data_IF_658233677522
#
_entry.id   IF_658233677522
#
_cell.length_a   1.000
_cell.length_b   1.000
_cell.length_c   1.000
_cell.angle_alpha   90.00
_cell.angle_beta   90.00
_cell.angle_gamma   90.00
#
_symmetry.space_group_name_H-M   'P 1'
#
loop_
_entity.id
_entity.type
_entity.pdbx_description
1 polymer ?
#
# COMPACT_ATOMS: atom_id res chain seq x y z
N UNK A 1 9.40 16.73 3.55
CA UNK A 1 7.86 16.76 3.56
C UNK A 1 6.85 17.85 4.52
N UNK A 2 7.21 17.01 6.22
CA UNK A 2 7.42 18.06 6.84
C UNK A 2 7.42 19.66 7.20
N UNK A 3 8.74 19.19 6.96
CA UNK A 3 9.57 20.92 6.88
C UNK A 3 8.56 21.94 5.58
N UNK A 4 8.22 21.54 5.01
CA UNK A 4 7.86 22.22 3.72
C UNK A 4 6.12 22.52 4.42
N UNK A 5 5.64 21.69 5.04
CA UNK A 5 4.09 21.65 6.14
C UNK A 5 4.75 23.26 7.06
N UNK A 6 5.85 23.48 7.65
CA UNK A 6 6.35 24.20 8.81
C UNK A 6 6.61 25.22 8.68
N UNK A 7 7.06 25.44 7.16
CA UNK A 7 7.82 26.82 6.48
C UNK A 7 6.51 27.49 5.86
N UNK A 8 5.52 27.36 6.21
CA UNK A 8 3.98 27.94 5.55
C UNK A 8 4.02 28.10 4.78
N UNK A 9 4.71 27.23 3.58
CA UNK A 9 4.53 26.61 2.01
C UNK A 9 3.13 27.52 1.49
N UNK A 10 2.66 28.45 1.15
CA UNK A 10 1.27 29.02 1.23
C UNK A 10 0.63 28.34 -0.08
N UNK A 11 1.35 27.72 -1.00
CA UNK A 11 1.41 27.51 -2.67
C UNK A 11 1.74 26.16 -2.65
N UNK A 12 0.60 25.63 -3.53
CA UNK A 12 0.54 24.16 -4.05
C UNK A 12 1.99 24.19 -4.69
N UNK A 13 2.63 22.94 -4.71
CA UNK A 13 3.39 22.96 -5.71
C UNK A 13 3.39 23.06 -7.12
N UNK A 14 3.97 22.98 -8.14
CA UNK A 14 3.59 23.06 -9.82
C UNK A 14 3.41 21.45 -10.09
N UNK A 15 2.19 21.09 -10.93
CA UNK A 15 2.37 19.98 -11.08
C UNK A 15 3.07 18.81 -11.71
N UNK A 16 3.56 19.51 -12.64
CA UNK A 16 5.33 18.91 -12.90
C UNK A 16 6.27 18.27 -11.44
N UNK A 17 6.39 19.20 -10.98
CA UNK A 17 7.25 19.06 -9.94
C UNK A 17 6.84 17.87 -8.86
N UNK A 18 5.24 17.94 -8.78
CA UNK A 18 4.75 17.22 -7.76
C UNK A 18 4.92 15.56 -8.51
N UNK A 19 4.84 15.46 -9.58
CA UNK A 19 4.79 14.62 -10.58
C UNK A 19 6.26 13.70 -10.22
N UNK A 20 7.21 14.63 -10.48
CA UNK A 20 8.59 14.25 -10.56
C UNK A 20 9.10 13.28 -8.76
N UNK A 21 8.67 14.44 -7.93
CA UNK A 21 8.23 14.00 -6.68
C UNK A 21 7.52 12.59 -6.01
N UNK A 22 6.68 12.52 -6.93
CA UNK A 22 5.13 11.01 -6.41
C UNK A 22 6.82 10.02 -7.46
N UNK A 23 6.94 10.16 -8.60
CA UNK A 23 7.61 9.15 -8.98
C UNK A 23 9.14 8.94 -8.03
N UNK A 24 9.90 9.82 -7.60
CA UNK A 24 10.83 9.83 -6.39
C UNK A 24 10.26 9.50 -5.27
N UNK A 25 9.24 9.44 -4.58
CA UNK A 25 8.98 8.79 -3.62
C UNK A 25 8.81 7.24 -3.56
N UNK A 26 7.93 6.93 -4.78
CA UNK A 26 7.37 5.68 -5.10
C UNK A 26 9.03 4.87 -5.46
N UNK A 27 9.71 5.15 -5.85
CA UNK A 27 11.53 4.87 -6.15
C UNK A 27 11.58 4.11 -4.49
N UNK A 28 11.63 5.54 -3.63
CA UNK A 28 12.58 5.42 -2.29
C UNK A 28 11.53 4.36 -1.59
N UNK A 29 10.48 4.30 -1.84
CA UNK A 29 9.70 3.37 -1.00
C UNK A 29 9.76 2.02 -1.64
N UNK A 30 9.97 1.70 -2.62
CA UNK A 30 10.17 0.42 -3.36
C UNK A 30 11.45 -0.26 -2.79
N UNK A 31 12.16 0.49 -3.24
CA UNK A 31 13.69 0.00 -2.38
C UNK A 31 13.56 0.04 -0.69
N UNK A 32 13.42 0.72 -0.11
CA UNK A 32 13.26 -0.10 1.23
C UNK A 32 12.43 -1.10 1.24
N UNK A 33 11.33 -1.40 0.68
CA UNK A 33 10.27 -2.54 0.80
C UNK A 33 10.77 -3.45 0.28
N UNK A 34 12.05 -3.67 -0.85
CA UNK A 34 12.84 -4.82 -1.50
C UNK A 34 14.17 -5.23 -0.36
N UNK A 35 14.76 -4.14 0.15
CA UNK A 35 15.95 -3.95 0.57
C UNK A 35 15.40 -5.11 2.09
N UNK A 36 14.50 -4.71 2.56
CA UNK A 36 13.47 -4.99 4.20
C UNK A 36 12.73 -6.72 3.30
N UNK A 37 12.33 -6.80 2.87
CA UNK A 37 11.96 -7.89 1.35
C UNK A 37 13.37 -8.92 1.82
N UNK A 38 14.12 -8.21 1.47
CA UNK A 38 15.75 -9.40 0.97
C UNK A 38 16.03 -9.44 2.52
N UNK A 39 15.98 -9.10 3.53
CA UNK A 39 16.38 -9.30 4.78
C UNK A 39 15.43 -10.95 5.16
N UNK A 40 13.79 -10.37 5.35
CA UNK A 40 12.89 -11.39 5.22
C UNK A 40 13.05 -12.82 4.91
N UNK A 41 13.82 -12.68 3.53
CA UNK A 41 14.01 -13.55 2.67
C UNK A 41 14.96 -14.79 3.15
N UNK A 42 16.36 -13.45 3.68
CA UNK A 42 17.63 -14.39 4.20
C UNK A 42 17.15 -14.80 5.69
N UNK A 43 16.35 -14.70 6.16
CA UNK A 43 15.57 -15.24 7.59
C UNK A 43 14.98 -15.84 7.55
N UNK A 44 14.26 -16.16 6.72
CA UNK A 44 13.56 -17.66 6.48
C UNK A 44 13.94 -18.27 5.53
N UNK A 45 15.31 -18.21 5.07
CA UNK A 45 15.99 -18.86 4.49
C UNK A 45 16.61 -20.21 5.11
N UNK A 46 16.09 -21.18 6.22
CA UNK A 46 16.00 -22.09 6.98
C UNK A 46 15.57 -23.61 6.47
N UNK A 47 16.36 -24.69 6.52
CA UNK A 47 16.38 -25.53 5.91
C UNK A 47 14.74 -26.19 6.58
N UNK A 48 14.05 -25.62 7.37
CA UNK A 48 13.54 -26.15 7.87
C UNK A 48 11.85 -25.63 7.30
N UNK A 49 11.83 -23.97 7.00
CA UNK A 49 10.61 -23.51 5.82
C UNK A 49 10.82 -23.87 4.18
N UNK A 50 12.12 -24.37 4.24
CA UNK A 50 12.39 -25.04 2.76
C UNK A 50 12.11 -25.91 2.59
N UNK A 51 12.05 -27.35 3.45
CA UNK A 51 11.66 -28.14 2.97
C UNK A 51 9.98 -28.29 4.56
N UNK A 52 9.00 -27.67 4.27
CA UNK A 52 7.75 -27.78 4.90
C UNK A 52 7.92 -28.27 6.20
N UNK A 53 8.93 -28.60 6.87
CA UNK A 53 9.08 -28.92 8.55
C UNK A 53 8.22 -27.61 9.42
N UNK A 54 8.08 -26.64 8.75
CA UNK A 54 7.75 -25.75 9.42
C UNK A 54 7.26 -24.54 8.37
N UNK A 55 5.50 -23.93 8.50
CA UNK A 55 5.24 -23.14 7.74
C UNK A 55 5.45 -21.80 7.98
N UNK A 56 5.69 -20.59 7.48
CA UNK A 56 5.77 -19.36 7.76
C UNK A 56 4.65 -19.00 7.61
N UNK A 57 3.84 -18.46 8.79
CA UNK A 57 2.18 -17.68 8.94
C UNK A 57 2.04 -16.78 9.12
N UNK A 58 3.17 -15.81 8.84
CA UNK A 58 3.57 -14.73 8.81
C UNK A 58 2.80 -13.61 7.73
N UNK A 59 2.98 -14.10 6.55
CA UNK A 59 2.58 -13.48 5.04
C UNK A 59 1.25 -12.74 5.40
N UNK A 60 0.17 -13.17 6.44
CA UNK A 60 -0.64 -12.16 6.27
C UNK A 60 -0.50 -10.94 7.23
N UNK A 61 0.10 -11.21 8.25
CA UNK A 61 0.71 -9.94 9.14
C UNK A 61 1.47 -9.21 8.54
N UNK A 62 2.81 -9.20 7.90
CA UNK A 62 3.63 -8.98 6.84
C UNK A 62 2.85 -8.31 5.84
N UNK A 63 1.65 -8.07 5.49
CA UNK A 63 0.42 -7.32 4.37
C UNK A 63 -0.11 -6.43 5.32
N UNK A 64 -0.83 -6.90 6.37
CA UNK A 64 -1.71 -6.23 7.45
C UNK A 64 -0.68 -5.07 8.42
N UNK A 65 0.41 -5.27 8.84
CA UNK A 65 0.77 -4.83 10.12
C UNK A 65 1.18 -3.55 9.41
N UNK A 66 2.43 -3.39 8.44
CA UNK A 66 2.70 -2.21 7.64
C UNK A 66 1.00 -1.31 7.87
N UNK A 67 0.02 -1.16 6.94
CA UNK A 67 -1.37 -0.81 6.68
C UNK A 67 -1.43 -0.17 8.20
N UNK A 68 -1.73 -0.98 9.23
CA UNK A 68 -1.86 -0.51 10.58
C UNK A 68 -1.09 0.64 10.90
N UNK A 69 0.32 0.25 10.76
CA UNK A 69 0.99 1.39 11.36
C UNK A 69 1.12 2.35 10.36
N UNK A 70 0.79 2.76 9.22
CA UNK A 70 0.53 3.74 8.87
C UNK A 70 -0.23 4.94 9.19
N UNK A 71 -1.30 3.77 9.28
CA UNK A 71 -2.58 4.17 9.85
C UNK A 71 -2.13 4.92 11.43
N UNK A 72 -1.52 4.70 12.11
CA UNK A 72 -1.32 4.61 13.62
C UNK A 72 -0.40 6.56 13.03
N UNK A 73 0.47 5.95 12.12
CA UNK A 73 1.52 7.06 11.96
C UNK A 73 1.19 8.14 11.69
N UNK A 74 -0.15 8.08 10.43
CA UNK A 74 -0.74 9.07 10.04
C UNK A 74 -1.50 10.14 10.99
N UNK A 75 -1.88 9.44 12.02
CA UNK A 75 -2.71 9.84 13.13
C UNK A 75 -2.21 10.63 13.83
N UNK A 76 -0.88 10.52 14.54
CA UNK A 76 -0.21 11.15 14.98
C UNK A 76 0.43 12.66 14.47
N UNK A 77 0.39 12.26 12.84
CA UNK A 77 1.32 13.25 12.24
C UNK A 77 0.20 14.56 11.54
N UNK A 78 -0.64 14.03 11.69
CA UNK A 78 -1.47 14.81 10.20
C UNK A 78 -3.00 15.32 11.18
N UNK A 79 -3.96 16.42 11.16
CA UNK A 79 -5.15 17.27 11.80
C UNK A 79 -5.83 16.15 10.92
N UNK A 80 -6.15 14.69 10.78
CA UNK A 80 -7.45 14.00 10.00
C UNK A 80 -8.18 14.32 11.19
N UNK A 81 -8.63 14.34 12.15
CA UNK A 81 -9.89 14.24 13.07
C UNK A 81 -10.47 15.18 13.93
N UNK A 82 -11.00 16.04 13.02
CA UNK A 82 -11.76 17.30 14.01
C UNK A 82 -10.36 18.57 13.55
N UNK A 83 -9.31 18.23 13.14
CA UNK A 83 -8.33 19.08 13.17
C UNK A 83 -7.22 18.85 14.58
N UNK A 84 -7.16 17.65 14.61
CA UNK A 84 -6.74 17.37 15.97
C UNK A 84 -5.71 16.08 15.57
N UNK A 85 -4.27 16.15 16.05
CA UNK A 85 -3.27 15.09 16.16
C UNK A 85 -3.82 14.01 17.35
N UNK A 86 -3.39 13.20 16.91
CA UNK A 86 -3.31 11.90 18.58
C UNK A 86 -2.43 11.35 18.57
N UNK A 87 -1.40 12.12 19.60
CA UNK A 87 -0.09 12.20 20.17
C UNK A 87 -0.11 11.60 21.46
N UNK A 88 -0.82 11.83 22.39
CA UNK A 88 -1.15 11.17 23.99
C UNK A 88 -2.33 10.13 23.89
N UNK A 89 -2.04 8.89 24.82
CA UNK A 89 -2.62 7.87 24.83
C UNK A 89 -4.26 8.71 25.72
N UNK A 90 -4.25 9.44 26.29
CA UNK A 90 -5.44 10.71 26.80
C UNK A 90 -6.11 10.69 25.37
N UNK A 91 -5.53 11.43 23.90
CA UNK A 91 -5.67 11.45 23.30
C UNK A 91 -7.09 10.25 22.37
N UNK A 92 -5.60 9.73 22.17
CA UNK A 92 -6.74 8.07 21.51
C UNK A 92 -7.41 7.08 22.41
N UNK A 93 -7.52 7.80 23.65
CA UNK A 93 -9.24 7.07 24.69
C UNK A 93 -10.10 7.99 23.87
N UNK A 94 -9.87 9.33 23.86
CA UNK A 94 -11.00 10.57 23.57
C UNK A 94 -11.52 10.12 21.91
N UNK A 95 -10.52 10.01 21.07
CA UNK A 95 -10.60 9.86 19.72
C UNK A 95 -11.40 8.17 19.41
N UNK A 96 -11.29 7.13 20.18
CA UNK A 96 -11.82 6.07 20.05
C UNK A 96 -13.16 6.22 20.85
N UNK A 97 -13.24 6.71 21.89
CA UNK A 97 -14.71 7.18 22.49
C UNK A 97 -16.08 8.47 21.56
N UNK A 98 -15.09 9.25 21.13
CA UNK A 98 -15.39 10.06 19.96
C UNK A 98 -16.39 9.02 18.90
N UNK A 99 -15.31 8.44 18.26
CA UNK A 99 -15.53 7.64 17.47
C UNK A 99 -16.46 6.33 16.99
N UNK A 100 -16.61 5.93 18.32
CA UNK A 100 -17.60 4.97 19.14
C UNK A 100 -19.05 5.41 19.18
N UNK A 101 -19.19 6.86 19.62
CA UNK A 101 -20.23 7.68 20.17
C UNK A 101 -20.60 7.98 18.78
N UNK A 102 -20.48 8.27 17.52
CA UNK A 102 -20.69 9.11 16.20
C UNK A 102 -21.85 8.30 16.19
N UNK A 103 -23.34 9.66 15.38
CA UNK A 103 -24.46 9.10 14.87
C UNK A 103 -23.88 8.75 13.28
N UNK A 104 -23.68 7.57 13.33
CA UNK A 104 -23.18 6.81 11.61
C UNK A 104 -24.87 6.82 10.72
N UNK A 105 -24.36 7.20 9.96
CA UNK A 105 -25.83 7.42 8.57
C UNK A 105 -25.77 5.79 8.11
N UNK A 106 -26.50 5.36 7.61
CA UNK A 106 -26.80 4.20 7.25
C UNK A 106 -25.89 3.46 5.94
N UNK A 107 -25.76 4.52 4.96
CA UNK A 107 -24.98 4.15 3.63
C UNK A 107 -23.96 4.49 4.02
N UNK A 108 -23.17 4.99 5.11
CA UNK A 108 -22.05 5.02 5.89
C UNK A 108 -21.65 3.26 6.16
N UNK A 109 -22.16 2.58 7.22
CA UNK A 109 -22.67 1.07 7.22
C UNK A 109 -22.34 0.51 6.25
N UNK A 110 -23.60 0.42 4.70
CA UNK A 110 -23.22 0.15 3.79
C UNK A 110 -21.56 0.28 2.96
N UNK A 111 -20.95 1.67 2.99
CA UNK A 111 -19.53 1.61 2.60
C UNK A 111 -18.60 1.05 3.54
N UNK A 112 -18.97 1.03 4.48
CA UNK A 112 -17.80 0.49 5.20
C UNK A 112 -18.25 -1.14 5.27
N UNK A 113 -19.17 -1.55 4.80
CA UNK A 113 -19.46 -3.03 5.07
C UNK A 113 -18.63 -3.45 3.71
N UNK A 114 -19.08 -2.57 2.38
CA UNK A 114 -18.26 -3.25 1.35
C UNK A 114 -17.44 -2.82 0.78
N UNK A 115 -15.94 -2.19 1.54
CA UNK A 115 -14.84 -2.01 2.29
C UNK A 115 -14.04 -3.18 2.60
N UNK A 116 -15.05 -3.18 3.68
CA UNK A 116 -14.44 -4.31 4.92
C UNK A 116 -14.88 -5.91 3.64
N UNK A 117 -15.85 -5.82 2.74
CA UNK A 117 -15.66 -7.11 2.00
C UNK A 117 -14.65 -7.49 0.81
N UNK A 118 -14.69 -6.19 0.25
CA UNK A 118 -12.57 -5.84 -0.57
C UNK A 118 -11.27 -6.14 0.06
N UNK A 119 -11.58 -5.43 1.60
CA UNK A 119 -10.69 -5.98 2.32
C UNK A 119 -10.06 -7.79 2.18
N UNK A 120 -11.39 -8.08 2.62
CA UNK A 120 -11.70 -9.54 3.29
C UNK A 120 -10.94 -10.41 2.09
N UNK A 121 -11.51 -10.33 0.78
CA UNK A 121 -10.66 -10.33 -0.65
C UNK A 121 -9.62 -10.77 -0.42
N UNK A 122 -8.91 -9.25 -0.43
CA UNK A 122 -7.08 -8.93 -0.45
C UNK A 122 -6.46 -9.56 0.40
N UNK A 123 -7.17 -9.96 2.15
CA UNK A 123 -6.28 -10.43 2.45
C UNK A 123 -6.45 -11.96 2.69
N UNK A 124 -7.65 -11.98 2.14
CA UNK A 124 -7.72 -13.89 2.22
C UNK A 124 -6.79 -14.59 0.67
N UNK A 125 -6.59 -13.77 -0.51
CA UNK A 125 -5.84 -13.57 -1.29
C UNK A 125 -4.44 -13.65 -1.38
N UNK A 126 -3.75 -12.93 0.28
CA UNK A 126 -2.79 -13.01 0.65
C UNK A 126 -2.46 -14.34 1.44
N UNK A 127 -1.38 -15.12 0.73
CA UNK A 127 -1.01 -16.49 1.81
C UNK A 127 -1.09 -17.62 0.65
N UNK A 128 -0.48 -18.57 0.85
CA UNK A 128 -0.94 -19.83 0.45
C UNK A 128 -2.57 -20.93 0.38
N UNK A 129 -3.31 -19.98 1.00
CA UNK A 129 -4.38 -20.70 0.83
C UNK A 129 -5.51 -20.10 0.61
N UNK A 130 -5.91 -19.81 -0.90
CA UNK A 130 -6.63 -18.52 -1.40
C UNK A 130 -8.21 -19.26 -1.38
N UNK A 131 -8.63 -18.65 -0.57
CA UNK A 131 -10.04 -19.29 -0.20
C UNK A 131 -11.18 -18.79 -0.78
N UNK A 132 -10.87 -17.50 -2.28
CA UNK A 132 -11.60 -16.90 -3.24
C UNK A 132 -11.29 -17.20 -4.26
N UNK A 133 -12.32 -17.29 -5.28
CA UNK A 133 -12.42 -17.34 -6.84
C UNK A 133 -11.96 -16.54 -7.72
N UNK A 134 -10.94 -16.66 -8.45
CA UNK A 134 -10.44 -15.75 -9.34
C UNK A 134 -11.32 -15.57 -10.60
N UNK A 135 -11.42 -14.56 -10.80
CA UNK A 135 -12.22 -14.33 -11.89
C UNK A 135 -11.68 -14.09 -13.25
N UNK A 136 -12.21 -15.06 -14.26
CA UNK A 136 -11.87 -15.23 -15.28
C UNK A 136 -10.90 -14.33 -16.16
N UNK A 137 -11.51 -12.96 -16.01
CA UNK A 137 -10.67 -11.06 -16.37
C UNK A 137 -9.53 -11.40 -15.92
N UNK A 138 -9.15 -11.63 -14.58
CA UNK A 138 -8.11 -11.96 -14.15
C UNK A 138 -6.91 -12.96 -14.55
N UNK A 139 -8.01 -13.92 -14.76
CA UNK A 139 -6.91 -15.10 -15.19
C UNK A 139 -6.15 -14.97 -16.49
N UNK A 140 -6.84 -14.08 -17.64
CA UNK A 140 -6.48 -13.66 -18.71
C UNK A 140 -5.78 -12.75 -18.58
N UNK A 141 -5.92 -11.79 -17.58
CA UNK A 141 -4.83 -10.69 -17.49
C UNK A 141 -3.24 -11.07 -16.94
N UNK A 142 -3.42 -12.22 -16.41
CA UNK A 142 -1.98 -13.23 -15.89
C UNK A 142 -1.17 -13.92 -16.54
N UNK A 143 -2.33 -14.24 -17.57
CA UNK A 143 -1.84 -15.24 -18.93
C UNK A 143 -0.81 -14.28 -19.47
N UNK A 144 -1.56 -12.70 -20.16
CA UNK A 144 -0.52 -12.52 -20.64
C UNK A 144 0.21 -11.82 -20.44
N UNK A 145 0.71 -11.45 -18.91
CA UNK A 145 1.79 -10.62 -18.48
C UNK A 145 2.79 -11.73 -18.24
N UNK A 146 2.09 -13.28 -17.84
CA UNK A 146 3.40 -14.15 -17.83
C UNK A 146 4.03 -14.50 -19.07
N UNK A 147 2.89 -14.14 -20.50
CA UNK A 147 3.61 -14.63 -21.41
C UNK A 147 4.80 -13.39 -21.99
N UNK A 148 4.18 -11.89 -21.63
CA UNK A 148 5.14 -10.75 -21.75
C UNK A 148 6.50 -10.31 -21.11
N UNK A 149 5.96 -10.69 -19.88
CA UNK A 149 7.13 -10.15 -18.95
C UNK A 149 7.68 -11.26 -18.30
N UNK A 150 9.16 -11.42 -17.80
CA UNK A 150 9.91 -12.40 -17.24
C UNK A 150 9.30 -13.06 -16.01
N UNK A 151 9.27 -11.66 -14.76
CA UNK A 151 8.36 -11.89 -13.98
C UNK A 151 7.07 -11.82 -13.54
N UNK A 152 5.77 -12.28 -14.09
CA UNK A 152 4.52 -11.53 -13.59
C UNK A 152 4.52 -11.18 -12.32
N UNK A 153 4.17 -9.65 -12.37
CA UNK A 153 3.96 -8.54 -11.31
C UNK A 153 2.66 -9.04 -10.69
N UNK A 154 2.64 -8.88 -9.46
CA UNK A 154 1.13 -8.75 -8.82
C UNK A 154 0.29 -7.61 -8.94
N UNK A 155 -1.33 -7.96 -9.56
CA UNK A 155 -1.90 -6.69 -9.61
C UNK A 155 -2.44 -5.89 -8.91
N UNK A 156 -2.38 -6.01 -7.48
CA UNK A 156 -2.38 -5.06 -6.36
C UNK A 156 -1.40 -4.25 -6.42
N UNK A 157 -0.13 -4.83 -6.91
CA UNK A 157 1.22 -3.74 -6.67
C UNK A 157 0.67 -2.50 -7.62
N UNK A 158 1.00 -2.88 -9.40
CA UNK A 158 1.28 -1.82 -10.37
C UNK A 158 -0.44 -1.32 -10.57
N UNK A 159 -1.81 -1.70 -10.21
CA UNK A 159 -2.87 -1.50 -10.50
C UNK A 159 -3.39 -0.38 -9.97
N UNK A 160 -3.21 -1.08 -8.28
CA UNK A 160 -3.53 0.01 -7.17
C UNK A 160 -2.45 0.51 -6.13
N UNK A 161 -1.76 -0.26 -5.64
CA UNK A 161 -0.36 -0.11 -4.89
C UNK A 161 0.24 0.80 -5.24
N UNK A 162 0.82 0.90 -6.05
CA UNK A 162 2.08 2.20 -6.66
C UNK A 162 1.20 3.14 -7.37
N UNK A 163 -0.02 3.60 -8.15
CA UNK A 163 -0.72 4.40 -8.93
C UNK A 163 -1.31 5.83 -7.60
N UNK A 164 -1.42 4.62 -6.49
CA UNK A 164 -2.32 5.42 -5.33
C UNK A 164 -1.16 6.26 -4.51
N UNK A 165 -0.07 5.62 -4.41
CA UNK A 165 0.90 6.04 -3.52
C UNK A 165 1.42 7.33 -3.89
N UNK A 166 1.66 7.49 -5.85
CA UNK A 166 1.92 8.59 -6.74
C UNK A 166 0.87 9.58 -6.51
N UNK A 167 -0.53 9.21 -6.51
CA UNK A 167 -1.65 9.69 -6.65
C UNK A 167 -1.68 10.53 -4.55
N UNK A 168 -1.00 9.92 -4.15
CA UNK A 168 -1.41 10.20 -2.40
C UNK A 168 -0.07 11.49 -2.19
N UNK A 169 1.33 11.21 -3.06
CA UNK A 169 1.98 12.13 -2.46
C UNK A 169 2.01 13.43 -3.77
N UNK A 170 1.32 13.34 -5.01
CA UNK A 170 0.86 14.20 -5.67
C UNK A 170 -0.06 15.32 -5.01
N UNK A 171 -1.21 14.83 -4.05
CA UNK A 171 -2.54 14.96 -3.32
C UNK A 171 -1.39 16.04 -2.33
N UNK A 172 -0.98 15.52 -1.45
CA UNK A 172 -0.19 15.92 -0.50
C UNK A 172 0.42 17.74 -1.32
N UNK A 173 0.88 17.38 -1.89
CA UNK A 173 1.85 18.46 -2.45
C UNK A 173 0.79 19.34 -2.97
N UNK A 174 -0.18 19.23 -3.79
CA UNK A 174 -1.28 19.80 -4.13
C UNK A 174 -2.41 20.35 -3.19
N UNK A 175 -2.07 20.10 -2.08
CA UNK A 175 -2.75 20.59 -0.87
C UNK A 175 -4.15 20.24 -0.43
N UNK A 176 -4.22 18.61 -1.88
CA UNK A 176 -6.19 18.19 -1.38
C UNK A 176 -6.40 17.84 -0.13
N UNK A 177 -7.59 18.01 0.31
CA UNK A 177 -8.68 17.37 1.66
C UNK A 177 -7.41 16.05 2.16
N UNK A 178 -7.07 16.47 3.36
CA UNK A 178 -6.49 15.63 4.35
C UNK A 178 -7.28 13.94 4.68
N UNK A 179 -8.74 14.02 4.28
CA UNK A 179 -9.38 12.60 3.99
C UNK A 179 -8.60 12.01 2.78
N UNK A 180 -9.00 12.33 1.49
CA UNK A 180 -8.47 11.95 0.56
C UNK A 180 -6.91 11.20 0.63
N UNK A 181 -5.90 12.54 1.04
CA UNK A 181 -4.41 11.93 1.20
C UNK A 181 -4.72 10.73 1.80
N UNK A 182 -5.26 10.66 3.12
CA UNK A 182 -5.27 9.80 4.14
C UNK A 182 -5.69 8.20 3.01
N UNK A 183 -6.91 8.30 2.19
CA UNK A 183 -7.32 6.99 2.00
C UNK A 183 -6.11 6.29 0.65
N UNK A 184 -5.61 7.46 -0.07
CA UNK A 184 -4.76 7.32 -1.00
C UNK A 184 -3.67 6.74 -0.56
N UNK A 185 -3.24 7.26 0.70
CA UNK A 185 -1.70 6.58 1.40
C UNK A 185 -2.25 5.34 1.76
N UNK A 186 -3.07 5.05 2.62
CA UNK A 186 -3.65 3.61 2.67
C UNK A 186 -3.56 2.99 1.56
N UNK A 187 -4.10 2.95 0.59
CA UNK A 187 -4.18 2.45 -0.34
C UNK A 187 -2.67 1.96 -1.45
N UNK A 188 -2.36 2.82 -0.98
CA UNK A 188 -0.56 3.33 -1.85
C UNK A 188 0.35 2.04 -0.59
N UNK A 189 0.15 2.12 0.64
CA UNK A 189 0.48 1.14 1.24
C UNK A 189 0.34 -0.83 1.01
N UNK A 190 -0.79 -0.72 0.35
CA UNK A 190 -1.27 -1.85 -0.07
C UNK A 190 0.17 -2.18 -1.04
N UNK A 191 0.40 -1.79 -2.08
CA UNK A 191 1.15 -2.20 -2.96
C UNK A 191 2.46 -2.48 -2.35
N UNK A 192 3.48 -1.70 -1.59
CA UNK A 192 4.45 -2.09 -0.44
C UNK A 192 4.22 -3.08 0.47
N UNK A 193 3.26 -3.01 0.86
CA UNK A 193 3.62 -4.35 1.73
C UNK A 193 2.81 -5.71 0.78
N UNK A 194 2.51 -5.62 -0.68
CA UNK A 194 2.74 -6.72 -1.41
C UNK A 194 3.87 -7.10 -1.95
N UNK A 195 5.01 -5.78 -1.79
CA UNK A 195 6.58 -6.13 -2.24
C UNK A 195 6.86 -6.58 -1.17
N UNK A 196 7.04 -6.59 -0.06
CA UNK A 196 7.47 -7.09 0.92
C UNK A 196 7.00 -8.73 1.15
N UNK A 197 5.63 -9.26 0.68
CA UNK A 197 5.18 -10.08 0.86
C UNK A 197 5.37 -10.84 -0.20
N UNK A 198 5.57 -10.74 -1.81
CA UNK A 198 6.26 -11.45 -2.55
C UNK A 198 7.31 -12.05 -1.89
N UNK A 199 8.63 -11.25 -1.47
CA UNK A 199 9.86 -12.02 -0.63
C UNK A 199 9.54 -12.97 0.88
N UNK A 200 8.53 -13.15 0.92
CA UNK A 200 8.25 -14.24 2.37
C UNK A 200 7.90 -15.47 1.23
N UNK A 201 7.59 -15.71 0.10
CA UNK A 201 7.96 -17.01 -0.96
C UNK A 201 9.17 -17.30 -0.71
N UNK A 202 9.49 -18.58 0.36
CA UNK A 202 11.38 -18.77 0.13
C UNK A 202 11.30 -19.51 -1.13
N UNK A 203 10.54 -20.37 -1.32
CA UNK A 203 10.80 -21.50 -2.60
C UNK A 203 11.50 -20.89 -4.11
N UNK A 204 10.59 -19.28 -4.26
CA UNK A 204 11.04 -18.62 -5.39
C UNK A 204 12.28 -17.81 -5.16
N UNK A 205 13.36 -18.07 -6.42
CA UNK A 205 14.60 -17.22 -6.24
C UNK A 205 14.63 -15.79 -6.12
N UNK A 206 15.02 -15.02 -5.00
CA UNK A 206 15.22 -13.73 -4.10
C UNK A 206 15.32 -13.22 -5.55
N UNK A 207 16.15 -13.55 -7.23
CA UNK A 207 16.63 -12.61 -8.28
C UNK A 207 14.71 -12.18 -8.90
N UNK A 208 14.22 -13.92 -8.89
CA UNK A 208 12.71 -13.55 -9.73
C UNK A 208 11.57 -12.25 -8.88
N UNK A 209 12.03 -12.54 -6.97
CA UNK A 209 11.43 -11.86 -6.70
C UNK A 209 11.55 -10.46 -7.06
N UNK A 210 13.06 -9.82 -7.26
CA UNK A 210 13.35 -8.34 -7.84
C UNK A 210 12.74 -8.16 -8.78
N UNK A 211 13.26 -9.72 -9.89
CA UNK A 211 12.67 -8.58 -11.24
C UNK A 211 10.99 -8.57 -11.32
N UNK A 212 9.94 -9.15 -10.44
CA UNK A 212 8.69 -9.14 -10.06
C UNK A 212 8.21 -7.63 -9.61
N UNK A 213 9.35 -7.02 -8.75
CA UNK A 213 8.96 -6.24 -7.99
C UNK A 213 9.53 -5.40 -9.10
N UNK A 214 10.53 -5.14 -10.08
CA UNK A 214 10.98 -3.94 -11.08
C UNK A 214 9.85 -4.06 -11.93
N UNK A 215 9.11 -4.74 -12.34
CA UNK A 215 8.13 -5.00 -13.27
C UNK A 215 6.91 -4.66 -13.10
N UNK A 216 6.45 -4.79 -11.74
CA UNK A 216 5.28 -4.28 -11.55
C UNK A 216 5.62 -2.67 -10.94
N UNK A 217 7.14 -2.18 -10.63
CA UNK A 217 7.33 -0.80 -10.46
C UNK A 217 7.04 0.27 -11.57
N UNK A 218 7.42 -0.81 -12.74
CA UNK A 218 7.77 0.16 -13.63
C UNK A 218 6.50 0.32 -14.28
N UNK A 219 5.55 -0.76 -14.25
CA UNK A 219 4.23 -1.29 -15.06
C UNK A 219 3.09 0.41 -13.69
N UNK A 220 3.33 0.24 -12.42
CA UNK A 220 2.34 1.14 -11.96
C UNK A 220 3.10 2.26 -11.86
N UNK A 221 4.37 2.71 -12.16
CA UNK A 221 5.14 4.11 -12.27
C UNK A 221 4.36 4.79 -13.71
N UNK A 222 3.82 4.14 -14.84
CA UNK A 222 3.58 4.44 -15.78
C UNK A 222 1.87 4.92 -15.70
N UNK A 223 1.23 4.04 -15.12
CA UNK A 223 0.01 4.14 -14.72
C UNK A 223 0.00 5.11 -13.88
N UNK A 224 0.68 5.06 -12.92
CA UNK A 224 0.47 6.07 -11.35
C UNK A 224 1.16 7.69 -12.57
N UNK A 225 1.62 7.83 -13.32
CA UNK A 225 1.83 9.10 -14.14
C UNK A 225 0.09 9.50 -14.88
N UNK A 226 0.23 8.46 -15.37
CA UNK A 226 -1.19 7.90 -16.37
C UNK A 226 -2.08 9.38 -15.49
N UNK A 227 -2.07 8.38 -14.54
CA UNK A 227 -3.37 8.73 -13.46
C UNK A 227 -3.45 10.19 -12.93
N UNK A 228 -2.24 10.62 -12.87
CA UNK A 228 -1.89 11.60 -12.52
C UNK A 228 -2.00 12.94 -13.62
N UNK A 229 -2.16 12.77 -14.25
CA UNK A 229 -2.34 13.62 -15.70
C UNK A 229 -3.62 13.25 -15.94
N UNK A 230 -4.32 12.59 -15.65
CA UNK A 230 -5.85 12.63 -15.92
C UNK A 230 -6.56 13.86 -14.78
N UNK A 231 -5.99 13.87 -14.04
CA UNK A 231 -6.60 14.29 -12.27
C UNK A 231 -5.90 15.30 -12.18
N UNK A 232 -5.51 15.96 -13.30
CA UNK A 232 -4.28 17.36 -13.07
C UNK A 232 -4.78 18.26 -14.06
#
# INVERSE_FOLDING_TARGET
MEEWRRSGGTRPVGPWKSTIFAVFYLIVAALFAAIGGMYISALLGNTKFFMEFAIFRGVKLTFVLPIILVMIAYLQRFPLWKGRMINTRAEAKKFIREFLTMDVKIYVFFVAAALGAVGWVFVGRSGHTAGVPVPTFELVLRRFLENTLYARPREKEFIIGHPLLMLATFAFLRKWPMVIHFVLTLAGVIGIASMVETFCHIRTPVFMSIMRGYDGLLLGCTLGVALILTVR
#
